data_IF_439700495024
#
_entry.id   IF_439700495024
#
_cell.length_a   1.000
_cell.length_b   1.000
_cell.length_c   1.000
_cell.angle_alpha   90.00
_cell.angle_beta   90.00
_cell.angle_gamma   90.00
#
_symmetry.space_group_name_H-M   'P 1'
#
loop_
_entity.id
_entity.type
_entity.pdbx_description
1 polymer ?
#
# COMPACT_ATOMS: atom_id res chain seq x y z
N UNK A 1 17.41 -4.73 -0.61
CA UNK A 1 16.37 -4.29 0.31
C UNK A 1 16.04 -2.81 0.09
N UNK A 2 15.03 -2.56 -0.75
CA UNK A 2 14.60 -1.20 -1.05
C UNK A 2 13.16 -0.97 -0.66
N UNK A 3 12.88 0.18 -0.07
CA UNK A 3 11.52 0.53 0.36
C UNK A 3 10.99 1.72 -0.43
N UNK A 4 9.77 1.58 -0.94
CA UNK A 4 9.13 2.64 -1.71
C UNK A 4 7.62 2.61 -1.56
N UNK A 5 6.97 3.73 -1.87
CA UNK A 5 5.52 3.82 -1.77
C UNK A 5 4.85 3.15 -2.96
N UNK A 6 3.82 2.36 -2.68
CA UNK A 6 3.08 1.66 -3.73
C UNK A 6 1.61 1.54 -3.37
N UNK A 7 0.75 1.63 -4.39
CA UNK A 7 -0.69 1.52 -4.18
C UNK A 7 -1.11 0.07 -3.97
N UNK A 8 -2.02 -0.14 -3.03
CA UNK A 8 -2.51 -1.48 -2.73
C UNK A 8 -3.94 -1.45 -2.22
N UNK A 9 -4.72 -2.48 -2.56
CA UNK A 9 -6.11 -2.56 -2.14
C UNK A 9 -6.20 -2.86 -0.65
N UNK A 10 -6.68 -1.87 0.11
CA UNK A 10 -6.84 -2.03 1.55
C UNK A 10 -8.23 -1.63 2.01
N UNK A 11 -8.88 -2.53 2.75
CA UNK A 11 -10.23 -2.27 3.25
C UNK A 11 -10.18 -1.67 4.66
N UNK A 12 -11.27 -1.04 5.05
CA UNK A 12 -11.36 -0.42 6.37
C UNK A 12 -12.79 -0.48 6.91
N UNK B 1 -16.51 0.17 6.00
CA UNK B 1 -16.09 -1.00 5.22
C UNK B 1 -15.92 -0.63 3.75
N UNK B 2 -14.78 -0.02 3.43
CA UNK B 2 -14.49 0.38 2.06
C UNK B 2 -13.06 0.02 1.67
N UNK B 3 -12.89 -0.48 0.45
CA UNK B 3 -11.57 -0.85 -0.05
C UNK B 3 -11.13 0.06 -1.18
N UNK B 4 -9.93 0.61 -1.05
CA UNK B 4 -9.38 1.51 -2.06
C UNK B 4 -7.86 1.43 -2.10
N UNK B 5 -7.28 1.83 -3.23
CA UNK B 5 -5.83 1.80 -3.40
C UNK B 5 -5.18 2.97 -2.66
N UNK B 6 -4.11 2.67 -1.93
CA UNK B 6 -3.39 3.69 -1.18
C UNK B 6 -1.89 3.39 -1.14
N UNK B 7 -1.09 4.45 -1.15
CA UNK B 7 0.36 4.31 -1.11
C UNK B 7 0.84 3.91 0.28
N UNK B 8 1.82 3.02 0.33
CA UNK B 8 2.36 2.56 1.60
C UNK B 8 3.84 2.17 1.46
N UNK B 9 4.61 2.41 2.52
CA UNK B 9 6.03 2.07 2.51
C UNK B 9 6.24 0.56 2.64
N UNK B 10 6.76 -0.06 1.59
CA UNK B 10 7.00 -1.49 1.59
C UNK B 10 8.41 -1.80 1.10
N UNK B 11 9.15 -2.58 1.89
CA UNK B 11 10.51 -2.95 1.54
C UNK B 11 10.53 -4.27 0.77
N UNK B 12 11.63 -4.52 0.07
CA UNK B 12 11.78 -5.74 -0.71
C UNK B 12 13.25 -6.17 -0.81
#
# INVERSE_FOLDING_TARGET
RICQFVLIRVCR
RICQFVLIRVCR
#
